data_IF_347205986397
#
_entry.id   IF_347205986397
#
_cell.length_a   1.000
_cell.length_b   1.000
_cell.length_c   1.000
_cell.angle_alpha   90.00
_cell.angle_beta   90.00
_cell.angle_gamma   90.00
#
_symmetry.space_group_name_H-M   'P 1'
#
loop_
_entity.id
_entity.type
_entity.pdbx_description
1 polymer ?
#
# COMPACT_ATOMS: atom_id res chain seq x y z
N UNK A 1 19.61 14.28 -17.26
CA UNK A 1 19.91 15.21 -16.14
C UNK A 1 19.36 14.95 -15.15
N UNK A 2 19.26 15.02 -13.99
CA UNK A 2 19.55 14.68 -12.27
C UNK A 2 18.63 15.98 -11.71
N UNK A 3 17.41 16.49 -11.89
CA UNK A 3 16.88 17.57 -11.42
C UNK A 3 16.85 17.50 -9.84
N UNK A 4 17.35 18.29 -9.35
CA UNK A 4 17.92 18.38 -7.67
C UNK A 4 16.58 17.94 -6.91
N UNK A 5 16.95 17.17 -6.06
CA UNK A 5 15.89 16.57 -5.57
C UNK A 5 15.58 17.28 -3.92
N UNK A 6 15.07 17.96 -3.53
CA UNK A 6 14.52 18.77 -2.42
C UNK A 6 14.70 17.88 -1.27
N UNK A 7 13.65 17.05 -1.46
CA UNK A 7 13.06 15.85 0.02
C UNK A 7 12.20 14.65 -0.50
N UNK A 8 12.26 13.56 0.13
CA UNK A 8 11.00 12.69 -0.45
C UNK A 8 9.93 12.71 0.75
N UNK A 9 9.08 12.76 0.75
CA UNK A 9 7.66 12.56 1.44
C UNK A 9 7.13 11.55 1.30
N UNK A 10 7.24 10.60 2.13
CA UNK A 10 6.43 9.21 2.59
C UNK A 10 5.22 9.34 3.09
N UNK A 11 3.62 9.64 2.32
CA UNK A 11 2.62 9.05 2.76
C UNK A 11 2.01 8.35 2.66
N UNK A 12 0.69 7.84 3.32
CA UNK A 12 -0.23 7.08 3.57
C UNK A 12 -1.40 7.60 2.91
N UNK A 13 -2.36 7.44 1.99
CA UNK A 13 -3.50 7.98 1.52
C UNK A 13 -4.39 6.98 1.60
N UNK A 14 -5.44 7.13 1.79
CA UNK A 14 -6.64 6.18 1.63
C UNK A 14 -7.01 5.95 -0.33
N UNK A 15 -7.35 5.16 -0.72
CA UNK A 15 -7.59 5.02 -2.63
C UNK A 15 -9.15 5.68 -2.69
N UNK A 16 -9.13 6.81 -3.63
CA UNK A 16 -10.45 7.04 -3.95
C UNK A 16 -10.86 8.35 -2.87
N UNK A 17 -10.44 8.26 -1.46
CA UNK A 17 -10.69 9.45 -0.81
C UNK A 17 -8.94 10.28 -0.29
N UNK A 18 -8.46 10.49 -1.40
CA UNK A 18 -7.34 11.69 -1.02
C UNK A 18 -8.24 12.86 -1.00
N UNK A 19 -8.16 13.53 0.38
CA UNK A 19 -8.34 14.63 0.68
C UNK A 19 -7.47 15.25 1.25
N UNK A 20 -6.89 16.82 1.22
CA UNK A 20 -6.42 17.84 1.67
C UNK A 20 -6.25 17.86 3.51
N UNK A 21 -6.95 16.54 3.79
CA UNK A 21 -7.37 16.28 5.47
C UNK A 21 -5.79 16.52 6.29
N UNK A 22 -5.53 17.06 7.66
CA UNK A 22 -4.35 17.43 8.19
C UNK A 22 -2.93 16.53 8.20
N UNK A 23 -2.85 15.63 8.07
CA UNK A 23 -1.76 14.66 7.51
C UNK A 23 -0.96 14.64 6.28
N UNK A 24 -1.97 15.36 5.28
CA UNK A 24 -1.51 15.25 4.08
C UNK A 24 -1.17 16.60 3.68
N UNK A 25 -2.72 17.97 4.00
CA UNK A 25 -2.04 19.01 3.52
C UNK A 25 -0.46 19.92 4.37
N UNK A 26 -0.55 19.71 5.37
CA UNK A 26 0.97 20.36 6.15
C UNK A 26 1.67 19.65 5.52
N UNK A 27 2.45 18.62 5.22
CA UNK A 27 3.04 17.85 4.66
C UNK A 27 3.36 18.29 3.50
N UNK A 28 2.75 18.60 2.39
CA UNK A 28 3.09 18.76 1.16
C UNK A 28 3.35 20.24 1.22
N UNK A 29 2.37 20.90 1.45
CA UNK A 29 1.92 22.94 1.23
C UNK A 29 3.50 22.98 2.41
N UNK A 30 3.94 22.53 3.40
CA UNK A 30 5.38 23.21 3.59
C UNK A 30 6.34 22.95 2.65
N UNK A 31 5.99 22.11 1.79
CA UNK A 31 7.25 21.94 0.53
C UNK A 31 6.90 22.73 -0.29
N UNK A 32 6.03 23.94 -0.60
CA UNK A 32 5.41 25.05 -1.82
C UNK A 32 4.69 23.57 -2.78
N UNK A 33 4.22 22.19 -2.69
CA UNK A 33 3.20 21.27 -3.29
C UNK A 33 1.94 21.96 -3.49
N UNK A 34 1.75 21.77 -5.13
CA UNK A 34 0.03 21.81 -5.37
C UNK A 34 -0.80 20.64 -4.64
N UNK A 35 -1.21 20.84 -3.68
CA UNK A 35 -1.73 20.07 -3.02
C UNK A 35 -3.19 19.20 -3.64
N UNK A 36 -3.47 20.33 -4.25
CA UNK A 36 -4.90 19.72 -5.29
C UNK A 36 -5.02 18.84 -6.53
N UNK A 37 -3.61 19.39 -6.74
CA UNK A 37 -3.23 18.60 -8.20
C UNK A 37 -3.02 17.14 -7.96
N UNK A 38 -2.02 16.71 -6.56
CA UNK A 38 -1.60 16.03 -6.28
C UNK A 38 -2.81 15.07 -6.16
N UNK A 39 -4.13 15.63 -5.57
CA UNK A 39 -5.02 15.24 -4.77
C UNK A 39 -5.47 14.31 -6.27
N UNK A 40 -5.70 15.42 -7.29
CA UNK A 40 -6.62 14.82 -8.41
C UNK A 40 -5.84 13.65 -9.06
N UNK A 41 -4.50 13.64 -8.95
CA UNK A 41 -3.37 13.42 -9.90
C UNK A 41 -4.13 11.52 -9.37
N UNK A 42 -3.84 11.55 -7.81
CA UNK A 42 -3.79 10.35 -7.29
C UNK A 42 -5.30 9.87 -7.01
N UNK A 43 -5.99 10.63 -6.95
CA UNK A 43 -7.44 10.05 -7.10
C UNK A 43 -7.86 9.34 -8.69
N UNK A 44 -7.22 9.65 -9.68
CA UNK A 44 -7.01 9.36 -10.96
C UNK A 44 -6.37 7.99 -11.00
N UNK A 45 -5.20 8.00 -10.86
CA UNK A 45 -4.43 7.20 -10.28
C UNK A 45 -5.21 6.21 -9.88
N UNK A 46 -5.77 5.71 -8.80
CA UNK A 46 -5.97 5.25 -7.48
C UNK A 46 -8.00 4.79 -7.88
N UNK A 47 -8.20 5.44 -9.10
CA UNK A 47 -9.75 5.28 -9.13
C UNK A 47 -10.09 3.47 -10.00
N UNK A 48 -9.03 3.36 -10.47
CA UNK A 48 -8.94 1.16 -10.65
C UNK A 48 -8.48 0.30 -9.38
N UNK A 49 -8.22 0.82 -8.04
CA UNK A 49 -8.00 0.62 -6.92
C UNK A 49 -9.27 0.36 -6.21
N UNK A 50 -9.50 -0.26 -5.51
CA UNK A 50 -10.40 -0.91 -4.80
C UNK A 50 -10.25 0.56 -3.38
N UNK A 51 -11.28 1.37 -3.22
CA UNK A 51 -11.81 2.69 -2.44
C UNK A 51 -11.72 2.54 -1.02
N UNK A 52 -11.05 3.17 -0.65
CA UNK A 52 -10.88 2.63 1.07
C UNK A 52 -8.96 2.14 1.41
N UNK A 53 -8.36 1.84 0.33
CA UNK A 53 -7.31 0.86 0.64
C UNK A 53 -5.97 2.17 1.13
N UNK A 54 -5.30 1.91 1.92
CA UNK A 54 -4.42 3.14 2.56
C UNK A 54 -3.31 2.76 1.54
N UNK A 55 -3.24 3.25 0.64
CA UNK A 55 -2.20 3.63 -0.37
C UNK A 55 -0.83 4.34 -0.15
N UNK A 56 0.21 3.76 0.35
CA UNK A 56 1.64 3.91 0.70
C UNK A 56 2.44 5.00 -0.58
N UNK A 57 2.68 6.18 -0.80
CA UNK A 57 2.81 7.04 -2.30
C UNK A 57 3.93 8.22 -1.41
N UNK A 58 5.05 7.82 -2.32
CA UNK A 58 6.44 8.66 -1.66
C UNK A 58 6.54 9.31 -3.18
N UNK A 59 6.38 10.80 -2.81
CA UNK A 59 6.17 12.31 -3.50
C UNK A 59 7.92 12.46 -3.77
N UNK A 60 8.27 12.74 -4.71
CA UNK A 60 9.93 13.23 -4.99
C UNK A 60 9.60 14.64 -5.11
N UNK A 61 9.59 15.95 -4.41
CA UNK A 61 10.23 17.34 -4.19
C UNK A 61 11.40 17.79 -5.04
N UNK A 62 11.36 18.27 -6.26
CA UNK A 62 12.08 19.01 -6.92
C UNK A 62 12.83 20.31 -6.69
N UNK A 63 13.68 20.97 -6.93
CA UNK A 63 13.98 22.41 -7.28
C UNK A 63 12.93 23.27 -7.56
N UNK A 64 12.51 22.99 -8.74
CA UNK A 64 12.18 23.68 -9.94
C UNK A 64 9.77 23.85 -9.20
N UNK A 65 10.14 23.17 -8.00
CA UNK A 65 8.36 23.10 -7.55
C UNK A 65 7.90 21.98 -8.19
N UNK A 66 8.35 21.25 -8.74
CA UNK A 66 7.55 20.37 -9.67
C UNK A 66 8.04 19.28 -8.28
N UNK A 67 6.87 17.80 -8.90
CA UNK A 67 6.52 16.58 -7.84
C UNK A 67 6.40 15.52 -8.50
N UNK A 68 7.12 14.65 -7.96
CA UNK A 68 6.66 13.30 -8.69
C UNK A 68 6.25 12.27 -8.26
N UNK A 69 5.40 11.82 -8.11
CA UNK A 69 4.78 10.86 -6.94
C UNK A 69 4.63 9.72 -7.94
N UNK A 70 5.06 8.77 -6.31
CA UNK A 70 5.69 7.04 -6.93
C UNK A 70 4.57 6.64 -6.34
N UNK A 71 3.18 5.89 -6.51
CA UNK A 71 2.21 4.92 -5.97
C UNK A 71 2.58 3.62 -5.68
N UNK A 72 2.98 3.30 -4.83
CA UNK A 72 3.11 1.53 -3.89
C UNK A 72 1.64 0.77 -4.43
N UNK A 73 1.87 -0.19 -4.18
CA UNK A 73 0.41 -1.40 -4.58
C UNK A 73 0.12 -0.93 -2.77
N UNK A 74 -1.34 -1.11 -2.43
CA UNK A 74 -1.58 -1.28 -1.15
C UNK A 74 -0.75 -2.46 -0.57
N UNK A 75 -0.78 -1.99 1.36
CA UNK A 75 0.31 -3.19 1.86
C UNK A 75 -0.88 -4.55 2.12
N UNK A 76 -0.18 -5.82 2.15
CA UNK A 76 -0.22 -6.92 1.69
C UNK A 76 -1.20 -7.18 3.07
N UNK A 77 -1.08 -6.55 4.23
CA UNK A 77 -1.90 -6.65 5.42
C UNK A 77 -3.05 -6.09 5.59
N UNK A 78 -3.59 -5.27 4.39
CA UNK A 78 -4.90 -4.48 4.02
C UNK A 78 -5.62 -6.14 3.14
N UNK A 79 -4.77 -6.24 2.31
CA UNK A 79 -5.53 -7.21 1.51
C UNK A 79 -6.25 -8.69 2.32
N UNK A 80 -4.86 -8.54 2.96
CA UNK A 80 -5.13 -10.46 3.41
C UNK A 80 -6.33 -9.51 4.77
N UNK A 81 -5.88 -8.58 5.27
CA UNK A 81 -7.44 -8.30 6.41
C UNK A 81 -8.93 -8.75 5.73
N UNK A 82 -8.73 -8.17 4.26
CA UNK A 82 -10.07 -7.93 3.61
C UNK A 82 -10.19 -9.42 3.08
N UNK A 83 -9.37 -10.30 3.19
CA UNK A 83 -10.18 -11.42 2.39
C UNK A 83 -10.00 -12.50 3.76
N UNK A 84 -9.62 -11.84 4.80
CA UNK A 84 -9.99 -12.68 6.26
C UNK A 84 -10.74 -11.92 6.76
N UNK A 85 -11.54 -11.24 6.06
CA UNK A 85 -12.99 -10.37 6.50
C UNK A 85 -13.00 -10.09 7.98
N UNK A 86 -11.66 -9.28 8.57
CA UNK A 86 -11.75 -8.58 9.76
C UNK A 86 -11.00 -7.33 9.79
N UNK A 87 -11.62 -7.00 10.66
CA UNK A 87 -11.36 -4.89 10.77
C UNK A 87 -10.26 -4.80 11.52
N UNK A 88 -9.57 -5.71 12.17
CA UNK A 88 -8.55 -5.82 13.15
C UNK A 88 -7.75 -7.00 13.27
N UNK A 89 -6.35 -6.52 12.80
CA UNK A 89 -5.07 -7.93 13.06
C UNK A 89 -5.32 -8.72 14.49
N UNK A 90 -4.63 -9.82 14.78
CA UNK A 90 -4.45 -10.16 16.14
C UNK A 90 -3.59 -9.41 16.88
N UNK A 91 -4.15 -9.28 18.15
CA UNK A 91 -2.72 -8.99 19.12
C UNK A 91 -1.58 -9.12 19.40
N UNK A 92 -1.94 -10.61 19.50
CA UNK A 92 -1.08 -11.55 20.01
C UNK A 92 -1.20 -12.47 18.38
N UNK A 93 -0.13 -12.62 17.20
CA UNK A 93 -0.01 -13.53 16.04
C UNK A 93 0.69 -14.90 16.42
N UNK A 94 1.19 -14.79 17.34
CA UNK A 94 1.75 -16.31 17.57
C UNK A 94 0.63 -17.33 18.25
N UNK A 95 -0.15 -16.38 18.89
CA UNK A 95 -1.33 -17.34 20.37
C UNK A 95 -2.53 -16.79 19.73
N UNK A 96 -3.15 -15.67 19.03
CA UNK A 96 -4.08 -16.04 18.59
C UNK A 96 -4.60 -15.50 16.90
N UNK A 97 -4.46 -16.58 16.43
CA UNK A 97 -5.15 -17.00 14.86
C UNK A 97 -6.13 -16.07 14.96
N UNK A 98 -6.38 -15.29 14.08
CA UNK A 98 -7.52 -14.77 13.89
C UNK A 98 -9.02 -14.75 12.84
N UNK A 99 -7.83 -15.87 11.65
CA UNK A 99 -8.11 -16.53 10.67
C UNK A 99 -7.62 -17.12 9.95
N UNK A 100 -8.45 -17.65 8.68
CA UNK A 100 -7.39 -18.93 8.07
C UNK A 100 -7.99 -18.05 6.62
N UNK A 101 -6.39 -18.27 5.56
CA UNK A 101 -6.19 -18.49 4.35
C UNK A 101 -6.24 -19.02 3.75
N UNK A 102 -7.02 -19.28 2.34
CA UNK A 102 -6.32 -20.46 1.23
C UNK A 102 -5.44 -20.07 0.06
N UNK A 103 -4.89 -21.25 -0.33
CA UNK A 103 -3.49 -20.58 -1.31
C UNK A 103 -4.29 -19.93 -2.70
N UNK A 104 -5.51 -20.28 -2.82
CA UNK A 104 -6.03 -19.53 -4.10
C UNK A 104 -6.57 -18.29 -3.63
N UNK A 105 -6.70 -17.68 -2.60
CA UNK A 105 -6.56 -16.30 -2.50
C UNK A 105 -5.63 -15.86 -1.75
N UNK A 106 -4.78 -16.03 -1.58
CA UNK A 106 -3.11 -15.96 -1.83
C UNK A 106 -2.63 -15.36 -3.48
N UNK A 107 -2.76 -16.13 -4.36
CA UNK A 107 -2.61 -16.03 -5.32
C UNK A 107 -3.47 -15.02 -6.01
N UNK A 108 -4.63 -14.79 -5.48
CA UNK A 108 -5.42 -13.47 -6.36
C UNK A 108 -4.74 -12.14 -5.65
N UNK A 109 -4.00 -12.62 -4.55
CA UNK A 109 -3.19 -10.98 -3.97
C UNK A 109 -2.32 -10.64 -4.19
N UNK A 110 -1.04 -12.29 -4.65
CA UNK A 110 0.29 -11.94 -5.70
C UNK A 110 0.01 -11.30 -7.00
N UNK A 111 -1.07 -12.09 -7.31
CA UNK A 111 -1.18 -11.23 -8.85
C UNK A 111 -1.48 -10.01 -8.81
N UNK A 112 -2.41 -9.28 -8.29
CA UNK A 112 -2.47 -7.66 -7.43
C UNK A 112 -1.38 -7.17 -7.42
N UNK A 113 -0.88 -7.78 -6.70
CA UNK A 113 0.68 -7.01 -5.91
C UNK A 113 1.63 -7.01 -6.94
N UNK A 114 1.81 -8.23 -8.01
CA UNK A 114 2.34 -8.28 -8.49
C UNK A 114 3.69 -7.71 -9.29
N UNK A 115 2.77 -6.27 -9.72
CA UNK A 115 3.65 -5.16 -10.15
C UNK A 115 4.51 -4.60 -9.54
N UNK A 116 4.84 -4.78 -8.39
CA UNK A 116 5.03 -4.09 -6.85
C UNK A 116 5.97 -4.88 -6.39
N UNK A 117 5.75 -6.41 -6.88
CA UNK A 117 6.44 -7.72 -6.06
C UNK A 117 7.56 -7.50 -6.48
N UNK A 118 8.82 -7.18 -5.66
CA UNK A 118 10.60 -7.82 -6.59
C UNK A 118 10.52 -9.64 -6.19
N UNK A 119 9.02 -10.35 -6.25
CA UNK A 119 9.33 -11.86 -5.95
C UNK A 119 9.98 -12.15 -7.51
N UNK A 120 10.64 -12.83 -7.80
CA UNK A 120 11.16 -13.84 -8.96
C UNK A 120 10.18 -14.47 -9.80
N UNK A 121 9.22 -15.04 -8.72
CA UNK A 121 8.33 -16.30 -9.23
C UNK A 121 6.99 -16.26 -8.38
N UNK A 122 5.90 -16.07 -9.10
CA UNK A 122 4.51 -16.62 -8.53
C UNK A 122 5.15 -17.43 -7.24
N UNK A 123 5.70 -18.23 -6.86
CA UNK A 123 5.45 -18.95 -5.86
C UNK A 123 6.26 -18.27 -4.76
N UNK A 124 6.96 -17.30 -5.34
CA UNK A 124 7.85 -16.67 -4.19
C UNK A 124 7.29 -15.58 -3.72
N UNK A 125 6.21 -14.99 -4.26
CA UNK A 125 5.06 -13.79 -3.85
C UNK A 125 4.37 -14.37 -3.51
N UNK A 126 3.77 -15.54 -3.24
CA UNK A 126 2.74 -16.37 -2.82
C UNK A 126 3.18 -16.58 -1.33
N UNK A 127 4.62 -16.73 -1.01
CA UNK A 127 5.51 -17.19 -0.02
C UNK A 127 5.32 -15.49 1.00
N UNK A 128 5.75 -14.49 -0.16
CA UNK A 128 6.00 -13.41 0.77
C UNK A 128 4.33 -12.67 1.62
N UNK A 129 3.92 -12.87 0.81
CA UNK A 129 2.50 -12.79 0.98
C UNK A 129 1.56 -13.59 2.30
N UNK A 130 2.06 -15.14 2.17
CA UNK A 130 1.97 -15.76 3.25
C UNK A 130 2.55 -15.47 4.84
N UNK A 131 3.39 -15.43 4.67
CA UNK A 131 4.97 -14.11 5.79
C UNK A 131 4.24 -13.34 6.69
N UNK A 132 3.59 -12.37 5.25
CA UNK A 132 2.85 -11.51 5.99
C UNK A 132 1.50 -11.54 6.62
N UNK A 133 1.00 -12.55 6.57
CA UNK A 133 -0.69 -13.31 6.79
C UNK A 133 0.14 -14.16 8.18
N UNK A 134 0.96 -14.94 8.23
CA UNK A 134 1.78 -15.41 9.72
C UNK A 134 1.90 -14.52 10.23
N UNK A 135 2.80 -12.86 10.01
CA UNK A 135 2.71 -12.29 11.37
C UNK A 135 1.62 -11.39 11.85
N UNK A 136 0.70 -11.36 11.20
CA UNK A 136 -0.92 -10.66 11.55
C UNK A 136 -1.33 -11.90 12.12
N UNK A 137 -1.14 -12.80 12.20
CA UNK A 137 -1.92 -14.08 13.11
C UNK A 137 -3.08 -14.64 11.96
N UNK A 138 -2.74 -14.52 11.17
CA UNK A 138 -3.76 -15.41 10.01
C UNK A 138 -3.24 -16.77 9.51
N UNK A 139 -3.86 -17.79 9.68
CA UNK A 139 -3.16 -18.74 9.14
C UNK A 139 -3.02 -19.00 7.65
N UNK A 140 -2.03 -19.58 7.50
CA UNK A 140 -2.40 -19.97 5.81
C UNK A 140 -1.76 -21.81 5.13
N UNK A 141 -2.61 -21.64 5.02
CA UNK A 141 -2.97 -23.45 4.46
C UNK A 141 -3.01 -23.44 3.04
N UNK A 142 -1.65 -24.46 2.93
CA UNK A 142 -0.75 -24.55 1.47
C UNK A 142 0.71 -23.89 1.13
N UNK A 143 1.06 -23.71 2.09
CA UNK A 143 2.39 -22.70 1.96
C UNK A 143 3.33 -23.37 2.75
N UNK A 144 4.20 -24.32 2.49
CA UNK A 144 5.17 -24.94 3.51
C UNK A 144 6.44 -24.00 2.87
#
# INVERSE_FOLDING_TARGET
MAKKIIGYIKLQIPAGKANPSPPVGPALGQRGLNIMEFCKAFNAATQGMEPGLPIPVVITAFADKSFTFVMKTPPASILLKKAAGLQKGSSNPLTNKVGKLTRAQLEEIAKTKEPDLTAADLDAAVRTIAGSARSMGLDVEGVV
#
